data_IF_109678465284
#
_entry.id   IF_109678465284
#
_cell.length_a   1.000
_cell.length_b   1.000
_cell.length_c   1.000
_cell.angle_alpha   90.00
_cell.angle_beta   90.00
_cell.angle_gamma   90.00
#
_symmetry.space_group_name_H-M   'P 1'
#
loop_
_entity.id
_entity.type
_entity.pdbx_description
1 polymer ?
#
# COMPACT_ATOMS: atom_id res chain seq x y z
N UNK A 1 -3.68 9.23 4.46
CA UNK A 1 -5.16 8.94 4.24
C UNK A 1 -5.08 8.53 6.58
N UNK A 2 -6.05 9.40 6.62
CA UNK A 2 -6.42 9.33 8.10
C UNK A 2 -7.07 7.73 8.34
N UNK A 3 -6.67 7.70 9.73
CA UNK A 3 -7.73 5.72 10.16
C UNK A 3 -9.17 5.70 10.01
N UNK A 4 -9.72 7.32 10.00
CA UNK A 4 -11.34 7.15 9.80
C UNK A 4 -12.00 7.56 10.56
N UNK A 5 -13.22 7.80 10.01
CA UNK A 5 -14.30 7.30 11.15
C UNK A 5 -14.92 6.15 11.84
N UNK A 6 -15.16 6.06 13.15
CA UNK A 6 -15.99 4.83 13.85
C UNK A 6 -17.15 4.52 13.61
N UNK A 7 -17.78 3.48 13.33
CA UNK A 7 -18.83 2.86 13.42
C UNK A 7 -20.05 3.33 13.42
N UNK A 8 -20.56 4.48 13.79
CA UNK A 8 -21.07 5.86 13.70
C UNK A 8 -20.92 6.71 12.98
N UNK A 9 -19.90 6.77 11.95
CA UNK A 9 -19.79 7.81 11.24
C UNK A 9 -19.37 9.40 11.83
N UNK A 10 -18.92 8.96 13.21
CA UNK A 10 -17.88 9.97 13.56
C UNK A 10 -16.65 9.88 14.00
N UNK A 11 -15.79 11.35 13.46
CA UNK A 11 -14.19 11.54 13.40
C UNK A 11 -14.04 12.89 14.37
N UNK A 12 -12.91 12.45 14.99
CA UNK A 12 -12.29 13.60 15.24
C UNK A 12 -11.03 13.97 15.16
N UNK A 13 -10.89 15.28 14.63
CA UNK A 13 -9.46 15.40 14.61
C UNK A 13 -8.68 15.98 15.89
N UNK A 14 -7.80 14.91 16.27
CA UNK A 14 -6.83 15.54 17.23
C UNK A 14 -5.41 14.71 17.03
N UNK A 15 -4.64 15.25 17.15
CA UNK A 15 -3.07 14.61 16.88
C UNK A 15 -2.93 13.79 17.64
N UNK A 16 -3.10 13.53 19.85
CA UNK A 16 -3.08 12.73 20.47
C UNK A 16 -3.86 11.44 20.09
N UNK A 17 -5.18 11.23 18.88
CA UNK A 17 -6.07 10.52 19.11
C UNK A 17 -5.49 9.53 17.55
N UNK A 18 -4.22 8.33 17.59
CA UNK A 18 -4.01 7.78 16.79
C UNK A 18 -4.94 6.58 15.66
N UNK A 19 -6.02 6.37 16.86
CA UNK A 19 -7.12 5.66 15.79
C UNK A 19 -7.95 6.23 14.56
N UNK A 20 -8.11 7.75 15.02
CA UNK A 20 -8.47 8.39 13.62
C UNK A 20 -7.63 9.09 12.46
N UNK A 21 -6.02 9.42 13.08
CA UNK A 21 -5.53 10.16 12.31
C UNK A 21 -4.34 9.67 12.33
N UNK A 22 -3.92 8.33 12.07
CA UNK A 22 -2.64 8.02 11.97
C UNK A 22 -2.59 7.91 10.29
N UNK A 23 -1.58 8.58 10.12
CA UNK A 23 -1.13 8.20 8.46
C UNK A 23 0.08 7.12 8.67
N UNK A 24 -0.84 5.76 8.10
CA UNK A 24 0.33 4.72 7.93
C UNK A 24 0.46 4.30 6.62
N UNK A 25 1.87 4.08 6.21
CA UNK A 25 2.40 3.67 4.82
C UNK A 25 1.32 2.62 4.43
N UNK A 26 0.99 1.76 4.65
CA UNK A 26 0.03 0.60 4.01
C UNK A 26 -1.46 1.33 4.01
N UNK A 27 -2.07 2.14 4.60
CA UNK A 27 -3.29 3.12 4.46
C UNK A 27 -3.28 3.72 3.48
N UNK A 28 -2.23 4.57 2.66
CA UNK A 28 -1.97 5.32 1.85
C UNK A 28 -1.75 4.37 0.71
N UNK A 29 -0.77 3.61 0.84
CA UNK A 29 -0.35 2.55 -0.84
C UNK A 29 -1.61 1.81 -1.48
N UNK A 30 -2.72 1.41 -0.86
CA UNK A 30 -3.55 0.59 -0.76
C UNK A 30 -4.74 1.87 -1.66
N UNK A 31 -4.87 3.17 -1.31
CA UNK A 31 -5.52 4.18 -1.69
C UNK A 31 -4.78 4.64 -3.22
N UNK A 32 -3.36 4.64 -2.99
CA UNK A 32 -3.00 4.84 -4.21
C UNK A 32 -3.26 3.97 -5.56
N UNK A 33 -3.38 3.14 -5.00
CA UNK A 33 -3.68 1.69 -6.04
C UNK A 33 -5.45 1.83 -7.16
N UNK A 34 -6.11 2.04 -5.46
CA UNK A 34 -7.27 2.03 -5.91
C UNK A 34 -7.98 3.45 -6.75
N UNK A 35 -6.57 4.43 -6.37
CA UNK A 35 -7.31 6.00 -7.02
C UNK A 35 -6.76 5.65 -8.96
N UNK A 36 -5.37 5.53 -8.96
CA UNK A 36 -4.98 5.42 -10.01
C UNK A 36 -5.99 4.46 -10.69
N UNK A 37 -6.35 3.11 -10.66
CA UNK A 37 -7.19 2.44 -10.78
C UNK A 37 -8.93 2.68 -11.21
N UNK A 38 -8.80 3.44 -10.70
CA UNK A 38 -10.64 4.27 -10.81
C UNK A 38 -10.15 5.61 -11.96
N UNK A 39 -9.51 6.17 -12.16
CA UNK A 39 -8.87 7.05 -13.14
C UNK A 39 -8.63 6.23 -14.08
N UNK A 40 -9.59 6.02 -15.51
CA UNK A 40 -9.44 5.22 -16.45
C UNK A 40 -8.56 5.91 -17.55
N UNK A 41 -7.43 6.90 -17.50
CA UNK A 41 -6.33 7.63 -18.14
C UNK A 41 -5.01 7.16 -16.80
N UNK A 42 -5.36 6.84 -15.55
CA UNK A 42 -4.10 7.20 -15.06
C UNK A 42 -3.97 8.69 -14.50
N UNK A 43 -4.37 9.70 -15.19
CA UNK A 43 -3.70 11.15 -14.70
C UNK A 43 -2.25 11.25 -15.87
N UNK A 44 -2.60 12.63 -16.01
CA UNK A 44 -1.33 13.53 -17.19
C UNK A 44 0.14 12.57 -15.91
N UNK A 45 1.01 12.24 -16.81
CA UNK A 45 1.96 11.42 -15.90
C UNK A 45 2.20 10.34 -15.21
N UNK A 46 1.40 9.63 -14.77
CA UNK A 46 1.57 8.60 -14.20
C UNK A 46 1.86 7.04 -14.76
N UNK A 47 3.21 6.41 -14.79
CA UNK A 47 3.17 5.48 -15.70
C UNK A 47 2.44 4.22 -14.68
N UNK A 48 1.49 3.39 -15.32
CA UNK A 48 0.96 2.48 -14.49
C UNK A 48 1.49 1.23 -14.65
N UNK A 49 2.62 0.70 -15.28
CA UNK A 49 3.60 0.64 -15.27
C UNK A 49 4.94 -0.03 -14.45
N UNK A 50 4.80 1.32 -13.82
CA UNK A 50 6.17 1.86 -12.96
C UNK A 50 5.50 2.01 -11.63
N UNK A 51 4.30 2.04 -11.09
CA UNK A 51 4.13 2.57 -9.67
C UNK A 51 4.48 2.36 -8.60
N UNK A 52 4.39 0.79 -8.97
CA UNK A 52 5.32 0.08 -7.96
C UNK A 52 6.30 -0.83 -7.96
N UNK A 53 7.12 -0.65 -9.30
CA UNK A 53 8.55 -0.89 -9.26
C UNK A 53 9.42 -0.89 -7.93
N UNK A 54 9.77 0.10 -7.07
CA UNK A 54 10.26 0.29 -6.09
C UNK A 54 9.74 -0.43 -4.62
N UNK A 55 8.43 -0.79 -4.72
CA UNK A 55 8.21 -1.53 -3.84
C UNK A 55 8.66 -3.25 -4.03
N UNK A 56 9.56 -3.41 -2.94
CA UNK A 56 9.87 -4.83 -2.60
C UNK A 56 8.96 -5.95 -3.02
N UNK A 57 9.06 -6.72 -4.07
CA UNK A 57 8.08 -7.91 -3.84
C UNK A 57 7.64 -8.41 -2.38
N UNK A 58 6.32 -8.93 -2.12
CA UNK A 58 5.62 -9.34 -0.91
C UNK A 58 5.60 -10.56 -1.43
N UNK A 59 6.19 -11.28 -2.30
CA UNK A 59 6.16 -12.52 -2.46
C UNK A 59 7.41 -13.51 -1.98
N UNK A 60 7.76 -14.26 -1.27
CA UNK A 60 8.94 -14.83 -0.99
C UNK A 60 9.95 -15.12 -2.04
N UNK A 61 11.12 -14.58 -2.64
CA UNK A 61 12.29 -15.10 -3.29
C UNK A 61 12.15 -16.27 -3.07
N UNK A 62 12.28 -16.83 -4.32
CA UNK A 62 11.94 -18.37 -4.85
C UNK A 62 13.72 -19.03 -4.06
N UNK A 63 12.73 -20.07 -3.33
CA UNK A 63 14.05 -21.02 -2.39
C UNK A 63 15.16 -21.15 -3.00
N UNK A 64 16.32 -21.37 -2.05
CA UNK A 64 17.47 -21.05 -2.83
C UNK A 64 17.60 -22.72 -3.41
N UNK A 65 18.55 -22.79 -4.55
CA UNK A 65 18.71 -24.23 -5.54
C UNK A 65 18.98 -25.02 -4.10
N UNK A 66 18.48 -26.43 -4.54
CA UNK A 66 18.85 -27.87 -3.55
C UNK A 66 20.37 -27.64 -3.70
N UNK A 67 21.27 -28.29 -2.82
CA UNK A 67 22.68 -28.33 -2.52
C UNK A 67 23.23 -29.39 -3.61
N UNK A 68 24.37 -29.14 -4.20
CA UNK A 68 24.81 -29.93 -5.30
C UNK A 68 24.98 -32.01 -4.37
N UNK A 69 24.46 -32.51 -5.10
CA UNK A 69 24.34 -33.70 -4.51
C UNK A 69 25.52 -34.50 -4.37
N UNK A 70 25.72 -35.04 -3.17
CA UNK A 70 26.95 -35.73 -2.53
C UNK A 70 27.06 -37.64 -2.62
N UNK A 71 27.92 -38.17 -3.59
CA UNK A 71 27.81 -39.23 -3.47
C UNK A 71 28.29 -40.08 -2.17
#
# INVERSE_FOLDING_TARGET
>A
MAGGPHKFDKFKDSRTNINYTEPTLAGNTRLVAALVSLTGSGGFGVDKNAIFSGVSPLYPMSSPPPPPWKP
#
